data_IF_518844650853
#
_entry.id   IF_518844650853
#
_cell.length_a   1.000
_cell.length_b   1.000
_cell.length_c   1.000
_cell.angle_alpha   90.00
_cell.angle_beta   90.00
_cell.angle_gamma   90.00
#
_symmetry.space_group_name_H-M   'P 1'
#
loop_
_entity.id
_entity.type
_entity.pdbx_description
1 polymer ?
#
# COMPACT_ATOMS: atom_id res chain seq x y z
N UNK A 1 -11.26 -4.45 -1.14
CA UNK A 1 -10.85 -3.92 -2.80
C UNK A 1 -12.10 -3.65 -3.17
N UNK A 2 -12.91 -4.45 -3.61
CA UNK A 2 -14.45 -4.08 -4.20
C UNK A 2 -15.35 -2.84 -3.21
N UNK A 3 -15.51 -3.22 -2.50
CA UNK A 3 -16.80 -1.79 -1.62
C UNK A 3 -16.07 -0.39 -1.64
N UNK A 4 -14.70 -0.65 -1.38
CA UNK A 4 -13.67 0.69 -0.83
C UNK A 4 -13.26 1.32 -2.41
N UNK A 5 -13.32 0.90 -3.31
CA UNK A 5 -12.57 1.92 -4.58
C UNK A 5 -13.59 0.86 -5.76
N UNK A 6 -13.75 -0.28 -5.81
CA UNK A 6 -14.32 -0.45 -7.00
C UNK A 6 -15.91 0.05 -7.37
N UNK A 7 -17.13 -0.10 -6.17
CA UNK A 7 -18.24 0.09 -6.48
C UNK A 7 -18.36 1.75 -6.09
N UNK A 8 -17.48 2.50 -5.78
CA UNK A 8 -17.69 4.32 -5.84
C UNK A 8 -17.12 4.19 -7.25
N UNK A 9 -16.56 3.71 -7.77
CA UNK A 9 -15.72 4.17 -9.65
C UNK A 9 -16.75 3.55 -10.53
N UNK A 10 -17.85 2.48 -9.90
CA UNK A 10 -18.86 1.73 -10.86
C UNK A 10 -20.20 2.82 -10.71
N UNK A 11 -20.02 3.53 -9.73
CA UNK A 11 -21.57 4.10 -9.94
C UNK A 11 -21.05 5.83 -10.18
N UNK A 12 -20.11 6.06 -10.02
CA UNK A 12 -19.19 7.27 -11.21
C UNK A 12 -19.48 7.57 -12.19
N UNK A 13 -19.28 6.20 -12.99
CA UNK A 13 -18.48 5.85 -14.16
C UNK A 13 -18.91 5.01 -14.72
N UNK A 14 -20.59 4.42 -14.95
CA UNK A 14 -20.93 3.05 -15.20
C UNK A 14 -20.34 2.77 -16.41
N UNK A 15 -20.30 3.22 -17.63
CA UNK A 15 -19.79 3.15 -18.48
C UNK A 15 -18.55 1.88 -18.60
N UNK A 16 -17.77 2.16 -17.71
CA UNK A 16 -16.89 1.43 -17.66
C UNK A 16 -16.79 -0.22 -16.93
N UNK A 17 -16.00 -0.88 -17.50
CA UNK A 17 -16.25 -2.28 -17.03
C UNK A 17 -15.12 -2.67 -16.00
N UNK A 18 -15.30 -2.49 -14.99
CA UNK A 18 -13.99 -2.28 -14.00
C UNK A 18 -14.03 -4.02 -13.92
N UNK A 19 -12.73 -4.80 -14.00
CA UNK A 19 -12.69 -6.13 -13.05
C UNK A 19 -11.49 -5.60 -12.07
N UNK A 20 -12.22 -6.68 -11.26
CA UNK A 20 -11.23 -7.17 -10.02
C UNK A 20 -9.77 -8.78 -10.01
N UNK A 21 -8.98 -8.35 -10.03
CA UNK A 21 -8.23 -9.63 -10.22
C UNK A 21 -7.03 -9.72 -8.86
N UNK A 22 -7.41 -10.86 -8.13
CA UNK A 22 -7.19 -10.76 -6.67
C UNK A 22 -5.62 -11.88 -7.00
N UNK A 23 -4.52 -11.35 -7.00
CA UNK A 23 -3.42 -12.15 -6.55
C UNK A 23 -2.91 -13.19 -5.34
N UNK A 24 -2.77 -14.14 -5.79
CA UNK A 24 -2.70 -15.21 -4.71
C UNK A 24 -1.52 -16.39 -5.03
N UNK A 25 -0.75 -16.22 -4.47
CA UNK A 25 0.48 -17.59 -4.79
C UNK A 25 -0.26 -19.29 -4.14
N UNK A 26 -1.65 -19.47 -3.22
CA UNK A 26 -2.35 -20.43 -3.12
C UNK A 26 -2.91 -21.01 -4.89
N UNK A 27 -3.37 -20.41 -5.80
CA UNK A 27 -3.93 -20.52 -6.43
C UNK A 27 -3.26 -20.41 -7.80
N UNK A 28 -1.80 -19.70 -7.94
CA UNK A 28 -1.06 -19.71 -8.74
C UNK A 28 -1.45 -18.25 -9.77
N UNK A 29 -2.38 -17.66 -9.24
CA UNK A 29 -2.60 -16.09 -9.77
C UNK A 29 -1.75 -15.16 -9.20
N UNK A 30 -0.45 -15.29 -9.66
CA UNK A 30 0.29 -14.33 -9.62
C UNK A 30 0.99 -13.46 -10.89
N UNK A 31 1.70 -12.20 -10.49
CA UNK A 31 2.36 -11.78 -11.25
C UNK A 31 2.58 -12.29 -13.10
N UNK A 32 3.92 -13.20 -12.50
CA UNK A 32 4.46 -13.48 -13.61
C UNK A 32 3.76 -14.30 -14.13
N UNK A 33 2.65 -15.39 -13.82
CA UNK A 33 1.80 -16.01 -14.06
C UNK A 33 0.47 -15.19 -15.47
N UNK A 34 0.07 -14.58 -14.68
CA UNK A 34 -1.02 -13.41 -15.42
C UNK A 34 0.09 -12.82 -16.50
N UNK A 35 1.47 -12.27 -16.58
CA UNK A 35 1.94 -11.84 -18.15
C UNK A 35 2.34 -12.88 -18.88
N UNK A 36 2.69 -14.07 -18.64
CA UNK A 36 3.17 -15.13 -18.99
C UNK A 36 2.28 -16.07 -20.45
N UNK A 37 0.46 -15.64 -19.06
CA UNK A 37 -0.79 -15.87 -19.97
C UNK A 37 -1.16 -15.06 -21.06
N UNK A 38 -0.69 -13.94 -21.06
CA UNK A 38 -0.77 -12.54 -21.40
C UNK A 38 -2.13 -11.58 -21.38
N UNK A 39 -2.09 -12.11 -20.08
CA UNK A 39 -3.76 -11.12 -19.25
C UNK A 39 -3.00 -9.88 -19.27
N UNK A 40 -3.94 -8.55 -19.90
CA UNK A 40 -3.08 -7.49 -19.92
C UNK A 40 -4.17 -6.98 -18.42
N UNK A 41 -3.57 -6.15 -17.65
CA UNK A 41 -4.18 -5.31 -16.64
C UNK A 41 -3.99 -3.41 -16.90
N UNK A 42 -4.16 -2.81 -16.25
CA UNK A 42 -4.08 -1.48 -16.23
C UNK A 42 -3.85 -0.90 -14.88
N UNK A 43 -4.30 -1.63 -13.93
CA UNK A 43 -4.01 -1.03 -12.60
C UNK A 43 -3.17 -1.66 -11.73
N UNK A 44 -2.37 -1.39 -10.84
CA UNK A 44 -1.68 -2.65 -10.01
C UNK A 44 -1.31 -1.99 -8.73
N UNK A 45 -1.80 -2.59 -8.00
CA UNK A 45 -1.41 -1.91 -6.07
C UNK A 45 -0.73 -3.21 -5.44
N UNK A 46 -0.09 -2.85 -4.59
CA UNK A 46 0.26 -3.64 -3.92
C UNK A 46 1.07 -2.76 -2.35
N UNK A 47 1.29 -3.42 -1.67
CA UNK A 47 2.46 -3.12 -0.59
C UNK A 47 3.63 -2.10 -1.29
N UNK A 48 4.38 -0.96 -0.32
CA UNK A 48 5.50 -0.69 -0.56
C UNK A 48 6.65 -1.54 -1.45
N UNK A 49 7.37 -2.74 -0.82
CA UNK A 49 7.95 -3.60 -1.33
C UNK A 49 7.72 -4.37 -2.20
N UNK A 50 6.41 -4.91 -2.23
CA UNK A 50 5.80 -5.54 -2.95
C UNK A 50 5.50 -4.90 -4.57
N UNK A 51 5.56 -3.65 -4.50
CA UNK A 51 5.15 -2.69 -5.93
C UNK A 51 6.57 -2.67 -6.37
N UNK A 52 7.45 -2.08 -5.45
CA UNK A 52 8.90 -1.88 -5.95
C UNK A 52 9.68 -3.04 -6.74
N UNK A 53 9.83 -4.36 -5.96
CA UNK A 53 10.05 -5.44 -6.74
C UNK A 53 8.89 -5.82 -8.52
N UNK A 54 7.63 -5.84 -8.27
CA UNK A 54 7.31 -6.72 -9.62
C UNK A 54 7.34 -5.14 -10.70
N UNK A 55 7.30 -3.80 -10.44
CA UNK A 55 7.87 -2.98 -11.59
C UNK A 55 9.19 -2.96 -11.91
N UNK A 56 10.15 -3.46 -11.22
CA UNK A 56 11.57 -3.70 -11.42
C UNK A 56 11.37 -5.17 -12.21
N UNK A 57 11.21 -6.41 -11.47
CA UNK A 57 11.72 -7.25 -12.37
C UNK A 57 10.71 -7.99 -13.35
N UNK A 58 9.47 -7.60 -13.52
CA UNK A 58 8.64 -7.43 -14.63
C UNK A 58 8.33 -6.52 -15.75
N UNK A 59 9.62 -4.83 -15.54
CA UNK A 59 9.66 -4.30 -16.61
C UNK A 59 8.08 -3.29 -16.22
N UNK A 60 7.38 -3.36 -15.46
CA UNK A 60 5.97 -2.47 -15.37
C UNK A 60 5.89 -1.38 -14.92
N UNK A 61 6.89 -0.64 -15.12
CA UNK A 61 7.67 0.60 -14.99
C UNK A 61 7.27 1.87 -15.96
N UNK A 62 5.87 2.51 -15.48
CA UNK A 62 5.54 3.71 -16.45
C UNK A 62 5.60 5.07 -15.75
N UNK A 63 6.35 6.09 -16.39
CA UNK A 63 6.61 7.53 -15.39
C UNK A 63 5.05 8.05 -15.37
N UNK A 64 4.01 8.34 -14.90
CA UNK A 64 3.30 8.64 -14.59
C UNK A 64 3.35 10.24 -14.52
N UNK A 65 4.81 11.29 -14.41
CA UNK A 65 4.09 12.76 -14.39
C UNK A 65 4.12 13.38 -15.58
N UNK A 66 3.85 12.89 -16.53
CA UNK A 66 3.30 13.28 -17.44
C UNK A 66 1.89 13.18 -17.72
N UNK A 67 1.45 12.01 -17.03
CA UNK A 67 0.43 11.99 -16.70
C UNK A 67 -0.66 12.82 -15.79
N UNK A 68 0.43 13.12 -14.58
CA UNK A 68 -0.13 14.35 -13.30
C UNK A 68 -0.44 15.57 -14.09
N UNK A 69 0.82 15.89 -15.17
CA UNK A 69 0.59 17.29 -15.61
C UNK A 69 -0.59 17.54 -16.07
N UNK A 70 -0.50 16.72 -17.39
CA UNK A 70 -1.40 16.54 -18.26
C UNK A 70 -3.24 16.55 -17.96
N UNK A 71 -3.32 15.84 -16.95
CA UNK A 71 -4.87 15.89 -16.35
C UNK A 71 -5.04 16.34 -14.76
N UNK A 72 -3.89 17.55 -14.53
CA UNK A 72 -3.60 18.08 -13.44
C UNK A 72 -4.10 17.29 -12.42
N UNK A 73 -3.82 16.38 -11.84
CA UNK A 73 -4.06 15.31 -10.78
C UNK A 73 -3.59 16.08 -9.67
N UNK A 74 -4.23 16.43 -8.74
CA UNK A 74 -3.78 17.12 -7.18
C UNK A 74 -2.79 16.06 -6.54
N UNK A 75 -2.14 15.66 -6.59
CA UNK A 75 -0.93 15.05 -5.55
C UNK A 75 -0.35 16.07 -4.70
N UNK A 76 -1.08 16.95 -4.10
CA UNK A 76 -0.32 17.99 -2.97
C UNK A 76 -1.34 17.97 -2.26
N UNK A 77 -2.86 17.22 -2.06
CA UNK A 77 -3.61 16.61 -1.61
C UNK A 77 -3.14 15.21 -0.18
N UNK A 78 -2.38 14.70 -1.27
CA UNK A 78 -1.31 13.63 -0.61
C UNK A 78 -0.51 13.86 0.72
N UNK A 79 -0.24 12.81 1.46
CA UNK A 79 0.63 12.85 2.51
C UNK A 79 2.61 13.19 1.86
N UNK A 80 2.71 14.22 2.11
CA UNK A 80 4.24 14.62 1.73
C UNK A 80 5.44 13.56 0.89
N UNK A 81 5.51 12.88 2.53
CA UNK A 81 6.96 11.84 2.50
C UNK A 81 6.00 10.87 1.89
N UNK A 82 5.18 10.33 1.63
CA UNK A 82 4.41 9.30 1.03
C UNK A 82 4.85 9.38 -0.29
N UNK A 83 4.43 10.47 -0.74
CA UNK A 83 4.85 10.91 -2.10
C UNK A 83 6.32 11.11 -2.45
N UNK A 84 7.23 11.25 -1.69
CA UNK A 84 9.06 11.42 -1.67
C UNK A 84 9.20 9.94 -1.57
N UNK A 85 8.75 9.08 -0.40
CA UNK A 85 8.92 7.78 -0.42
C UNK A 85 8.77 7.37 -1.70
N UNK A 86 7.87 7.48 -2.37
CA UNK A 86 7.70 6.79 -3.85
C UNK A 86 8.62 7.27 -4.94
N UNK A 87 9.12 8.54 -5.23
CA UNK A 87 9.78 9.27 -5.27
C UNK A 87 11.56 8.15 -5.57
N UNK A 88 11.84 8.16 -4.06
CA UNK A 88 13.17 8.05 -3.88
C UNK A 88 13.51 6.19 -4.21
N UNK A 89 12.21 5.45 -4.06
CA UNK A 89 12.10 4.34 -4.53
C UNK A 89 12.32 4.34 -6.23
N UNK A 90 12.53 5.19 -6.84
CA UNK A 90 12.86 5.26 -8.55
C UNK A 90 13.76 6.05 -8.72
N UNK A 91 14.46 6.88 -8.46
CA UNK A 91 15.32 8.23 -8.28
C UNK A 91 15.32 9.29 -8.73
N UNK A 92 13.59 9.19 -8.27
CA UNK A 92 13.40 10.76 -8.51
C UNK A 92 12.08 11.33 -9.05
N UNK A 93 11.50 9.72 -10.01
CA UNK A 93 10.52 9.73 -10.74
C UNK A 93 9.73 8.82 -9.92
N UNK A 94 8.14 9.07 -10.65
CA UNK A 94 7.34 8.43 -10.04
C UNK A 94 6.47 7.82 -10.63
N UNK A 95 6.30 6.54 -10.10
CA UNK A 95 5.88 5.43 -11.32
C UNK A 95 3.96 4.59 -10.45
N UNK A 96 4.04 5.29 -9.70
CA UNK A 96 2.83 4.82 -8.69
C UNK A 96 2.60 5.68 -7.81
N UNK A 97 1.49 6.22 -7.24
CA UNK A 97 0.99 6.81 -6.62
C UNK A 97 0.29 6.03 -5.07
N UNK A 98 0.70 6.86 -3.92
CA UNK A 98 0.32 6.11 -2.57
C UNK A 98 -1.19 6.10 -2.42
N UNK A 99 -1.95 4.80 -2.01
CA UNK A 99 -3.69 4.83 -2.27
C UNK A 99 -4.13 4.77 -0.77
N UNK A 100 -3.04 3.88 0.18
CA UNK A 100 -3.63 3.81 1.43
C UNK A 100 -1.61 3.90 2.48
N UNK A 101 -1.60 4.59 3.70
CA UNK A 101 -0.93 4.61 4.38
C UNK A 101 -0.75 3.93 5.88
N UNK A 102 -0.23 2.49 5.92
CA UNK A 102 -0.05 2.53 7.34
C UNK A 102 1.06 2.81 8.50
N UNK A 103 0.25 3.07 9.48
CA UNK A 103 0.99 3.63 10.74
C UNK A 103 1.25 2.39 11.56
N UNK A 104 2.44 2.80 12.03
CA UNK A 104 3.07 1.62 12.86
C UNK A 104 2.49 2.08 14.60
N UNK A 105 1.51 1.47 15.12
CA UNK A 105 1.28 2.01 16.27
C UNK A 105 1.25 0.75 17.35
N UNK A 106 1.94 1.13 18.75
CA UNK A 106 2.47 0.11 19.37
C UNK A 106 1.07 -0.11 20.37
N UNK A 107 0.60 -1.31 20.04
CA UNK A 107 -0.68 -1.86 21.28
C UNK A 107 0.15 -2.47 22.57
N UNK A 108 -0.23 -2.28 23.51
CA UNK A 108 -0.36 -2.60 24.88
C UNK A 108 -1.56 -2.81 25.52
N UNK A 109 -1.20 -4.31 26.76
CA UNK A 109 -2.47 -4.40 27.20
C UNK A 109 -2.24 -3.31 28.33
N UNK A 110 -2.99 -2.66 28.63
CA UNK A 110 -2.66 -1.42 29.89
C UNK A 110 -2.95 -2.13 31.22
N UNK A 111 -3.54 -3.47 31.60
CA UNK A 111 -3.85 -3.96 33.21
C UNK A 111 -2.52 -4.74 33.15
N UNK A 112 -1.70 -5.29 31.86
CA UNK A 112 -0.89 -6.65 32.29
C UNK A 112 0.47 -5.24 32.69
N UNK A 113 0.34 -3.79 32.17
CA UNK A 113 1.52 -2.99 32.35
C UNK A 113 1.51 -2.86 33.39
N UNK A 114 0.74 -2.63 34.54
CA UNK A 114 -0.29 -1.74 35.42
C UNK A 114 0.03 -3.03 36.36
N UNK A 115 -0.13 -3.62 36.50
CA UNK A 115 0.45 -5.15 36.85
C UNK A 115 1.75 -5.33 37.44
N UNK A 116 2.54 -5.50 36.35
CA UNK A 116 4.16 -5.37 36.00
C UNK A 116 4.81 -4.46 36.91
N UNK A 117 4.05 -3.26 36.64
CA UNK A 117 4.69 -1.51 37.15
C UNK A 117 4.60 -2.08 39.26
N UNK A 118 3.25 -2.93 39.12
CA UNK A 118 3.05 -3.23 40.76
C UNK A 118 3.93 -4.15 41.64
N UNK A 119 3.65 -5.00 40.53
CA UNK A 119 4.76 -5.90 41.10
C UNK A 119 6.41 -5.65 41.57
N UNK A 120 6.43 -4.58 40.91
CA UNK A 120 8.00 -3.81 40.64
C UNK A 120 8.23 -3.09 41.74
N UNK A 121 6.83 -2.06 41.99
CA UNK A 121 7.23 -1.73 43.39
C UNK A 121 7.02 -2.56 44.75
N UNK A 122 6.11 -3.35 44.19
CA UNK A 122 6.07 -4.39 46.08
C UNK A 122 7.56 -4.71 46.22
N UNK A 123 8.04 -5.33 45.55
CA UNK A 123 9.65 -6.21 44.68
C UNK A 123 10.42 -4.88 45.82
N UNK A 124 10.29 -4.10 45.63
CA UNK A 124 11.76 -2.66 46.16
C UNK A 124 11.03 -2.46 47.37
N UNK A 125 9.84 -2.24 47.72
CA UNK A 125 9.67 -1.74 49.01
C UNK A 125 10.16 -3.02 50.31
N UNK A 126 10.25 -4.28 49.84
CA UNK A 126 10.46 -5.26 51.16
C UNK A 126 11.99 -5.76 51.32
N UNK A 127 12.57 -4.66 50.12
CA UNK A 127 14.05 -4.97 50.14
C UNK A 127 14.52 -3.55 50.67
N UNK A 128 13.73 -3.11 51.79
CA UNK A 128 14.18 -0.97 52.81
C UNK A 128 14.32 -2.08 53.93
#
# INVERSE_FOLDING_TARGET
MEAVYLEPLRNKYPHLDLRYIQTSKADGTTIPNLLAAGVKFDLYTNSRGGFEEALLDYDLKYDMSDLIRKYNVDIGHLEPTAIESMRQMFGGKLYGLPVKMNSLLMYYNKTLAEETQKMIDTSTATQR
#
